data_IF_395493762413
#
_entry.id   IF_395493762413
#
_cell.length_a   1.000
_cell.length_b   1.000
_cell.length_c   1.000
_cell.angle_alpha   90.00
_cell.angle_beta   90.00
_cell.angle_gamma   90.00
#
_symmetry.space_group_name_H-M   'P 1'
#
loop_
_entity.id
_entity.type
_entity.pdbx_description
1 polymer ?
#
# COMPACT_ATOMS: atom_id res chain seq x y z
N UNK A 1 3.79 -15.36 6.50
CA UNK A 1 4.51 -16.53 5.85
C UNK A 1 5.54 -16.23 5.25
N UNK A 2 6.36 -17.61 5.33
CA UNK A 2 7.79 -17.80 4.86
C UNK A 2 7.87 -18.75 4.23
N UNK A 3 8.61 -18.53 2.48
CA UNK A 3 8.47 -19.74 1.62
C UNK A 3 9.34 -20.02 1.53
N UNK A 4 9.85 -21.58 1.02
CA UNK A 4 11.04 -22.54 1.28
C UNK A 4 11.19 -22.02 -0.52
N UNK A 5 12.50 -21.95 -0.68
CA UNK A 5 14.19 -22.11 -0.05
C UNK A 5 13.87 -20.22 0.80
N UNK A 6 13.00 -19.33 0.39
CA UNK A 6 13.21 -17.89 0.36
C UNK A 6 12.33 -17.57 -0.01
N UNK A 7 12.50 -15.65 0.66
CA UNK A 7 10.95 -15.27 0.68
C UNK A 7 9.96 -14.81 1.04
N UNK A 8 9.33 -14.17 1.76
CA UNK A 8 8.27 -13.74 2.85
C UNK A 8 6.87 -13.06 2.29
N UNK A 9 5.57 -13.49 2.48
CA UNK A 9 4.62 -12.48 2.47
C UNK A 9 3.81 -12.38 3.67
N UNK A 10 3.49 -10.74 4.16
CA UNK A 10 3.53 -10.39 5.04
C UNK A 10 1.75 -9.67 4.83
N UNK A 11 1.17 -9.57 5.54
CA UNK A 11 -0.36 -8.89 5.20
C UNK A 11 -1.13 -8.34 7.10
N UNK A 12 -0.83 -6.79 7.15
CA UNK A 12 -1.56 -5.80 8.42
C UNK A 12 -2.87 -5.87 7.92
N UNK A 13 -4.10 -6.43 8.08
CA UNK A 13 -5.09 -5.78 8.00
C UNK A 13 -5.65 -4.38 9.28
N UNK A 14 -5.34 -3.46 8.46
CA UNK A 14 -6.37 -2.21 9.57
C UNK A 14 -7.43 -1.67 9.30
N UNK A 15 -8.09 -0.63 10.11
CA UNK A 15 -9.45 -0.13 9.92
C UNK A 15 -9.85 0.27 8.24
N UNK A 16 -11.07 -0.94 7.44
CA UNK A 16 -11.10 -0.61 6.37
C UNK A 16 -10.07 -0.72 4.78
N UNK A 17 -9.10 -0.95 5.09
CA UNK A 17 -7.72 -1.27 4.29
C UNK A 17 -7.01 -2.10 4.71
N UNK A 18 -5.46 -1.94 4.41
CA UNK A 18 -4.73 -3.23 4.47
C UNK A 18 -2.88 -2.29 4.12
N UNK A 19 -2.02 -3.45 4.91
CA UNK A 19 -0.82 -3.41 4.37
C UNK A 19 -0.24 -4.50 3.86
N UNK A 20 0.25 -4.56 2.77
CA UNK A 20 0.61 -5.95 2.38
C UNK A 20 2.29 -5.95 1.40
N UNK A 21 3.02 -7.66 1.45
CA UNK A 21 4.04 -7.33 1.26
C UNK A 21 4.26 -8.49 1.15
N UNK A 22 5.09 -8.55 -0.48
CA UNK A 22 5.69 -9.89 -0.98
C UNK A 22 7.23 -9.72 -1.25
N UNK A 23 8.40 -10.37 -0.63
CA UNK A 23 9.39 -10.52 -1.27
C UNK A 23 10.27 -11.63 -2.10
N UNK A 24 11.20 -11.34 -3.00
CA UNK A 24 12.13 -12.14 -3.76
C UNK A 24 13.60 -11.67 -3.82
N UNK A 25 13.82 -12.42 -2.34
CA UNK A 25 15.53 -12.10 -2.27
C UNK A 25 16.48 -12.41 -3.24
N UNK A 26 16.07 -12.91 -3.78
CA UNK A 26 16.85 -13.73 -4.93
C UNK A 26 16.99 -12.54 -6.22
N UNK A 27 15.83 -11.59 -6.70
CA UNK A 27 16.22 -10.57 -7.43
C UNK A 27 16.50 -9.21 -6.46
N UNK A 28 16.74 -9.39 -4.91
CA UNK A 28 16.79 -7.96 -4.22
C UNK A 28 15.87 -7.42 -4.05
N UNK A 29 14.14 -7.94 -4.30
CA UNK A 29 12.89 -7.04 -5.04
C UNK A 29 12.04 -7.50 -3.46
N UNK A 30 11.24 -6.65 -3.38
CA UNK A 30 9.56 -6.83 -2.62
C UNK A 30 8.89 -5.90 -3.05
N UNK A 31 7.59 -6.48 -3.53
CA UNK A 31 6.62 -5.88 -3.86
C UNK A 31 6.06 -5.54 -2.33
N UNK A 32 5.13 -4.18 -2.74
CA UNK A 32 4.62 -3.50 -1.58
C UNK A 32 3.29 -2.89 -1.52
N UNK A 33 2.18 -3.24 -0.91
CA UNK A 33 0.91 -2.41 -1.14
C UNK A 33 0.57 -1.54 0.38
N UNK A 34 0.27 0.12 0.23
CA UNK A 34 0.18 0.44 1.67
C UNK A 34 -1.15 1.42 0.93
N UNK A 35 -2.15 0.71 1.59
CA UNK A 35 -3.92 1.20 1.71
C UNK A 35 -4.33 1.70 3.03
N UNK A 36 -4.25 2.69 2.73
CA UNK A 36 -5.19 3.38 4.33
C UNK A 36 -6.50 3.97 3.67
N UNK A 37 -7.39 4.17 4.69
CA UNK A 37 -8.73 4.86 4.76
C UNK A 37 -8.78 6.60 5.32
N UNK A 38 -9.21 7.44 4.88
CA UNK A 38 -9.06 8.59 5.57
C UNK A 38 -8.36 9.39 5.80
N UNK A 39 -8.28 10.99 6.29
CA UNK A 39 -7.48 11.90 6.34
C UNK A 39 -6.45 11.99 6.95
N UNK A 40 -6.52 11.22 8.01
CA UNK A 40 -5.63 10.96 9.15
C UNK A 40 -4.39 11.12 8.96
N UNK A 41 -3.87 9.42 8.16
CA UNK A 41 -2.84 8.93 7.78
C UNK A 41 -2.55 9.04 6.43
N UNK A 42 -1.36 9.49 6.47
CA UNK A 42 -0.83 9.61 5.12
C UNK A 42 0.29 8.32 4.30
N UNK A 43 -0.45 7.45 3.59
CA UNK A 43 0.62 6.60 3.09
C UNK A 43 1.92 6.27 3.24
N UNK A 44 2.12 7.33 2.52
CA UNK A 44 3.66 7.44 2.38
C UNK A 44 4.61 7.58 3.28
N UNK A 45 4.23 7.92 4.86
CA UNK A 45 4.81 7.86 5.93
C UNK A 45 5.54 5.83 6.18
N UNK A 46 4.54 4.74 5.49
CA UNK A 46 5.05 3.83 6.03
C UNK A 46 5.39 3.32 4.85
N UNK A 47 5.13 4.11 3.71
CA UNK A 47 6.49 3.79 2.62
C UNK A 47 7.98 4.01 2.57
N UNK A 48 7.58 5.15 3.11
CA UNK A 48 9.45 5.31 3.01
C UNK A 48 9.95 5.06 4.57
N UNK A 49 9.49 4.73 5.77
CA UNK A 49 9.50 3.48 6.63
C UNK A 49 10.25 2.12 5.98
N UNK A 50 9.34 1.57 4.99
CA UNK A 50 9.89 0.06 4.12
C UNK A 50 10.62 0.18 3.50
N UNK A 51 11.16 1.66 2.86
CA UNK A 51 12.25 1.61 1.99
C UNK A 51 13.00 2.12 2.90
N UNK A 52 13.48 2.76 3.77
CA UNK A 52 14.36 2.96 4.64
C UNK A 52 14.80 1.45 5.68
N UNK A 53 14.05 0.44 5.40
CA UNK A 53 13.77 -0.92 6.57
C UNK A 53 14.59 -1.90 5.23
N UNK A 54 14.13 -1.76 4.02
CA UNK A 54 14.62 -2.87 3.39
C UNK A 54 15.85 -1.95 2.67
N UNK A 55 16.45 -1.00 2.86
CA UNK A 55 18.15 -0.79 2.43
C UNK A 55 17.88 -0.17 0.79
N UNK A 56 16.08 -0.23 0.14
CA UNK A 56 16.12 0.24 -0.83
C UNK A 56 16.77 0.74 -2.14
N UNK A 57 17.55 0.59 -2.84
CA UNK A 57 18.36 1.62 -3.88
C UNK A 57 17.20 1.98 -4.65
N UNK A 58 16.23 1.68 -5.28
CA UNK A 58 15.37 2.16 -5.91
C UNK A 58 14.15 1.61 -5.65
N UNK A 59 12.74 2.84 -6.20
CA UNK A 59 12.03 2.41 -5.78
C UNK A 59 11.00 3.23 -7.15
N UNK A 60 10.45 2.25 -7.27
CA UNK A 60 8.97 2.65 -8.44
C UNK A 60 7.59 2.80 -7.16
N UNK A 61 7.16 4.12 -6.85
CA UNK A 61 5.69 3.85 -6.48
C UNK A 61 4.79 4.41 -7.19
N UNK A 62 3.35 4.39 -7.00
CA UNK A 62 2.01 5.01 -7.60
C UNK A 62 1.35 5.06 -6.62
N UNK A 63 0.57 6.11 -5.95
CA UNK A 63 -0.46 6.33 -5.10
C UNK A 63 -2.05 6.06 -5.92
N UNK A 64 -2.78 5.69 -5.75
CA UNK A 64 -4.16 5.36 -6.61
C UNK A 64 -5.06 5.64 -5.52
N UNK A 65 -5.98 6.92 -5.81
CA UNK A 65 -6.94 7.56 -4.97
C UNK A 65 -8.50 6.16 -4.83
N UNK A 66 -8.65 5.98 -4.24
CA UNK A 66 -10.35 5.01 -4.16
C UNK A 66 -10.90 5.55 -4.15
N UNK A 67 -12.28 5.01 -3.67
CA UNK A 67 -13.40 5.51 -3.61
C UNK A 67 -14.22 6.69 -3.73
N UNK A 68 -13.39 7.11 -5.05
CA UNK A 68 -14.04 8.61 -5.78
C UNK A 68 -15.40 8.40 -5.72
N UNK A 69 -16.57 8.50 -5.10
CA UNK A 69 -17.57 9.22 -5.32
C UNK A 69 -17.73 10.17 -6.43
N UNK A 70 -18.71 10.25 -7.49
CA UNK A 70 -18.99 11.12 -8.33
C UNK A 70 -20.75 11.72 -7.40
N UNK A 71 -20.45 13.59 -6.89
CA UNK A 71 -21.52 14.03 -6.60
C UNK A 71 -22.67 13.50 -7.34
N UNK A 72 -23.40 12.77 -6.67
CA UNK A 72 -25.44 12.68 -7.40
C UNK A 72 -25.38 13.88 -7.75
N UNK A 73 -25.34 15.06 -8.16
CA UNK A 73 -25.86 16.60 -8.26
C UNK A 73 -27.60 16.32 -7.86
N UNK A 74 -27.99 16.72 -7.33
CA UNK A 74 -29.27 16.60 -6.92
C UNK A 74 -29.94 17.36 -7.48
N UNK A 75 -30.61 17.03 -8.74
CA UNK A 75 -31.28 17.89 -9.84
C UNK A 75 -32.39 18.33 -8.78
N UNK A 76 -32.50 19.84 -8.31
CA UNK A 76 -33.47 20.22 -7.81
C UNK A 76 -34.69 20.38 -8.99
N UNK A 77 -35.72 19.40 -8.72
CA UNK A 77 -36.88 19.07 -9.54
C UNK A 77 -37.53 20.62 -9.14
N UNK A 78 -37.32 21.96 -10.44
CA UNK A 78 -38.47 22.76 -10.34
C UNK A 78 -39.40 22.67 -10.61
#
# INVERSE_FOLDING_TARGET
HKFSPQGVSGVVVISESHLAIHTWPELGYAAVDVFTCGDRVNPWDACQHLVAKLEAAEVDAREVKRGQLKEVTAQKVS
#
